data_IF_777058680484
#
_entry.id   IF_777058680484
#
_cell.length_a   1.000
_cell.length_b   1.000
_cell.length_c   1.000
_cell.angle_alpha   90.00
_cell.angle_beta   90.00
_cell.angle_gamma   90.00
#
_symmetry.space_group_name_H-M   'P 1'
#
loop_
_entity.id
_entity.type
_entity.pdbx_description
1 polymer ?
#
# COMPACT_ATOMS: atom_id res chain seq x y z
N UNK A 1 -22.22 -22.60 14.32
CA UNK A 1 -21.86 -22.01 13.05
C UNK A 1 -22.02 -21.05 13.04
N UNK A 2 -21.12 -20.10 12.57
CA UNK A 2 -20.55 -18.65 12.24
C UNK A 2 -20.20 -18.45 11.21
N UNK A 3 -20.69 -18.19 9.88
CA UNK A 3 -20.40 -17.75 8.67
C UNK A 3 -18.65 -18.18 8.34
N UNK A 4 -18.92 -19.09 7.43
CA UNK A 4 -18.72 -19.23 5.54
C UNK A 4 -18.34 -17.42 5.09
N UNK A 5 -17.57 -17.35 4.79
CA UNK A 5 -17.86 -16.16 3.04
C UNK A 5 -16.67 -16.72 2.87
N UNK A 6 -17.00 -17.52 1.96
CA UNK A 6 -16.33 -18.03 0.42
C UNK A 6 -16.25 -17.14 -0.50
N UNK A 7 -15.53 -17.10 -1.47
CA UNK A 7 -15.36 -16.05 -2.96
C UNK A 7 -15.27 -14.39 -2.93
N UNK A 8 -14.55 -14.29 -3.63
CA UNK A 8 -14.13 -14.35 -4.93
C UNK A 8 -13.03 -13.00 -5.25
N UNK A 9 -11.86 -13.18 -6.20
CA UNK A 9 -11.42 -12.11 -6.93
C UNK A 9 -11.42 -10.91 -6.35
N UNK A 10 -11.34 -10.17 -4.60
CA UNK A 10 -10.97 -8.92 -4.24
C UNK A 10 -9.65 -8.09 -4.78
N UNK A 11 -10.17 -7.31 -5.25
CA UNK A 11 -8.96 -6.65 -5.70
C UNK A 11 -8.23 -5.88 -4.28
N UNK A 12 -6.81 -6.04 -4.02
CA UNK A 12 -6.13 -5.70 -3.17
C UNK A 12 -4.83 -4.69 -3.77
N UNK A 13 -5.48 -3.46 -3.00
CA UNK A 13 -4.82 -2.16 -3.64
C UNK A 13 -3.84 -1.70 -2.00
N UNK A 14 -2.47 -1.47 -2.78
CA UNK A 14 -1.33 -1.23 -1.91
C UNK A 14 -1.31 0.06 -2.29
N UNK A 15 -1.27 1.14 -1.04
CA UNK A 15 -1.21 2.74 -0.68
C UNK A 15 0.33 2.89 -0.38
N UNK A 16 1.00 3.27 -1.02
CA UNK A 16 2.35 3.76 -0.34
C UNK A 16 2.30 5.11 -0.11
N UNK A 17 2.24 6.07 1.34
CA UNK A 17 2.17 7.27 1.76
C UNK A 17 0.55 7.29 1.43
N UNK A 18 0.02 6.08 2.40
CA UNK A 18 -1.44 6.70 2.47
C UNK A 18 -2.06 8.12 3.46
N UNK A 19 -1.05 8.12 4.25
CA UNK A 19 -1.07 9.24 5.13
C UNK A 19 -0.76 11.06 4.47
N UNK A 20 -0.61 10.86 3.19
CA UNK A 20 -0.42 11.95 2.25
C UNK A 20 -1.88 12.19 1.62
N UNK A 21 -1.99 13.68 0.99
CA UNK A 21 -3.22 14.18 0.49
C UNK A 21 -3.63 13.50 -0.39
N UNK A 22 -2.47 12.69 -0.95
CA UNK A 22 -3.30 11.75 -3.18
C UNK A 22 -3.59 10.48 -1.93
N UNK A 23 -2.39 9.63 -1.05
CA UNK A 23 -3.08 8.87 -0.52
C UNK A 23 -4.56 8.78 0.00
N UNK A 24 -4.61 9.90 0.89
CA UNK A 24 -6.03 10.22 1.56
C UNK A 24 -6.89 10.14 0.34
N UNK A 25 -7.10 11.07 -0.41
CA UNK A 25 -8.03 10.71 -1.30
C UNK A 25 -8.40 9.59 -2.48
N UNK A 26 -6.92 9.05 -2.48
CA UNK A 26 -6.65 7.40 -3.04
C UNK A 26 -7.62 6.10 -2.12
N UNK A 27 -7.54 6.70 -1.20
CA UNK A 27 -8.21 5.54 -0.02
C UNK A 27 -9.81 5.62 0.21
N UNK A 28 -10.27 6.88 0.20
CA UNK A 28 -11.10 7.33 -0.31
C UNK A 28 -12.11 7.01 -1.49
N UNK A 29 -10.98 7.44 -2.34
CA UNK A 29 -11.97 7.01 -3.83
C UNK A 29 -12.30 5.17 -3.73
N UNK A 30 -11.35 4.44 -3.15
CA UNK A 30 -11.21 2.61 -3.92
C UNK A 30 -12.41 2.77 -3.03
N UNK A 31 -12.65 3.07 -1.49
CA UNK A 31 -13.91 2.94 -0.68
C UNK A 31 -15.10 3.08 -1.37
N UNK A 32 -15.03 4.45 -2.51
CA UNK A 32 -17.12 4.60 -2.92
C UNK A 32 -16.91 3.25 -3.44
N UNK A 33 -18.52 2.84 -3.41
CA UNK A 33 -19.27 1.97 -4.52
C UNK A 33 -19.42 2.36 -5.70
N UNK A 34 -19.24 3.56 -6.28
CA UNK A 34 -19.21 3.72 -7.56
C UNK A 34 -17.87 3.79 -8.12
N UNK A 35 -16.71 3.35 -7.78
CA UNK A 35 -14.99 2.55 -8.20
C UNK A 35 -15.24 1.21 -8.92
N UNK A 36 -14.81 1.95 -10.28
CA UNK A 36 -14.86 0.46 -11.21
C UNK A 36 -13.83 -0.54 -10.31
N UNK A 37 -14.10 -1.75 -10.25
CA UNK A 37 -13.46 -2.84 -9.58
C UNK A 37 -13.84 -3.68 -8.54
N UNK A 38 -14.76 -4.02 -8.31
CA UNK A 38 -15.25 -4.25 -7.52
C UNK A 38 -14.74 -4.19 -5.68
N UNK A 39 -15.11 -4.51 -4.66
CA UNK A 39 -14.51 -4.27 -3.12
C UNK A 39 -13.77 -4.06 -3.34
N UNK A 40 -12.30 -2.95 -3.10
CA UNK A 40 -10.80 -3.04 -3.12
C UNK A 40 -10.89 -3.07 -1.54
N UNK A 41 -10.43 -3.63 -1.18
CA UNK A 41 -9.09 -4.33 0.27
C UNK A 41 -7.79 -3.11 -0.28
N UNK A 42 -8.11 -1.71 0.78
CA UNK A 42 -7.20 -1.46 1.16
C UNK A 42 -5.83 -1.04 1.94
N UNK A 43 -5.03 -1.57 1.55
CA UNK A 43 -3.46 -1.70 2.33
C UNK A 43 -3.12 -0.51 1.84
N UNK A 44 -2.64 0.19 3.33
CA UNK A 44 -2.05 1.54 3.57
C UNK A 44 -0.45 1.12 3.99
N UNK A 45 -0.03 1.89 3.24
CA UNK A 45 1.39 2.16 3.93
C UNK A 45 2.31 3.51 4.26
N UNK A 46 2.74 3.78 5.59
CA UNK A 46 3.21 5.01 5.87
C UNK A 46 4.22 4.69 6.94
N UNK A 47 5.63 5.46 6.86
CA UNK A 47 6.27 5.49 7.59
C UNK A 47 6.14 5.63 9.15
N UNK A 48 5.39 6.54 9.85
CA UNK A 48 4.80 7.13 10.89
C UNK A 48 3.55 6.73 10.93
N UNK A 49 3.43 5.98 12.60
CA UNK A 49 2.32 5.04 12.58
C UNK A 49 1.00 5.96 12.58
N UNK A 50 -0.36 5.36 11.83
CA UNK A 50 -1.16 5.83 11.61
C UNK A 50 -2.08 6.77 12.44
N UNK A 51 -1.97 8.51 12.27
CA UNK A 51 -2.53 9.47 12.74
C UNK A 51 -3.90 9.18 12.82
N UNK A 52 -4.14 9.52 14.55
CA UNK A 52 -5.74 9.47 15.09
C UNK A 52 -6.86 10.22 14.28
N UNK A 53 -5.98 10.83 13.41
CA UNK A 53 -7.32 11.64 12.68
C UNK A 53 -7.49 10.91 11.44
N UNK A 54 -7.00 9.96 11.22
CA UNK A 54 -7.22 9.15 9.58
C UNK A 54 -8.11 8.32 10.40
N UNK A 55 -9.44 8.33 9.21
CA UNK A 55 -10.36 7.57 9.29
C UNK A 55 -9.61 6.00 8.99
N UNK A 56 -10.11 4.96 10.02
CA UNK A 56 -10.08 3.37 10.05
C UNK A 56 -10.76 2.67 9.24
N UNK A 57 -12.11 3.51 8.94
CA UNK A 57 -12.43 2.85 7.94
C UNK A 57 -12.53 2.92 6.39
N UNK A 58 -11.33 3.53 5.84
CA UNK A 58 -10.56 4.03 4.63
C UNK A 58 -9.64 3.07 4.76
N UNK A 59 -9.40 2.04 5.35
CA UNK A 59 -8.06 1.45 5.04
C UNK A 59 -8.44 0.05 6.10
N UNK A 60 -8.23 -1.38 5.46
CA UNK A 60 -8.43 -2.33 5.96
C UNK A 60 -7.27 -3.33 6.68
N UNK A 61 -6.13 -2.59 5.88
CA UNK A 61 -4.45 -2.79 6.82
C UNK A 61 -4.15 -1.77 6.58
N UNK A 62 -2.95 -1.26 7.93
CA UNK A 62 -2.68 -0.53 8.10
C UNK A 62 -0.79 -1.07 8.16
N UNK A 63 0.41 -0.69 7.47
CA UNK A 63 1.24 -1.41 7.65
C UNK A 63 2.51 -0.25 7.97
N UNK A 64 3.08 -0.07 8.88
CA UNK A 64 4.05 0.60 9.44
C UNK A 64 5.37 0.84 8.86
N UNK A 65 6.21 1.33 7.54
CA UNK A 65 7.30 0.35 6.98
C UNK A 65 7.85 1.93 6.32
N UNK A 66 8.83 2.08 7.08
CA UNK A 66 10.13 2.87 6.07
C UNK A 66 10.48 1.60 4.67
N UNK A 67 9.85 2.76 3.60
CA UNK A 67 10.18 1.94 2.26
C UNK A 67 11.70 2.35 1.94
N UNK A 68 12.52 3.52 2.69
CA UNK A 68 13.51 3.44 2.46
C UNK A 68 15.06 2.19 3.41
N UNK A 69 14.35 1.39 3.92
CA UNK A 69 14.83 0.35 4.55
C UNK A 69 14.18 -0.82 3.77
N UNK A 70 14.90 -1.34 2.53
CA UNK A 70 14.26 -2.78 1.97
C UNK A 70 14.19 -4.20 2.69
N UNK A 71 14.87 -3.92 3.89
CA UNK A 71 15.45 -5.04 4.70
C UNK A 71 13.41 -4.94 5.87
N UNK A 72 13.32 -4.18 6.33
CA UNK A 72 12.05 -4.05 6.86
C UNK A 72 10.53 -4.17 5.80
N UNK A 73 11.20 -3.50 4.31
CA UNK A 73 10.40 -3.36 3.47
C UNK A 73 9.97 -5.13 3.08
N UNK A 74 11.24 -5.77 2.73
CA UNK A 74 10.50 -7.11 2.74
C UNK A 74 10.11 -7.99 3.08
N UNK A 75 10.51 -7.79 4.77
CA UNK A 75 9.76 -8.42 5.66
C UNK A 75 8.35 -8.17 6.29
N UNK A 76 8.14 -7.07 5.97
CA UNK A 76 6.33 -6.51 6.05
C UNK A 76 5.74 -6.59 5.03
N UNK A 77 6.25 -6.30 3.81
CA UNK A 77 5.24 -6.47 2.68
C UNK A 77 5.24 -8.22 2.06
N UNK A 78 6.38 -8.88 2.19
CA UNK A 78 6.14 -10.08 1.49
C UNK A 78 4.91 -11.06 1.92
N UNK A 79 4.57 -10.96 3.37
CA UNK A 79 3.73 -11.91 3.81
C UNK A 79 1.96 -11.23 3.29
N UNK A 80 2.29 -10.42 2.49
CA UNK A 80 1.14 -9.75 2.20
C UNK A 80 1.25 -9.35 0.74
N UNK A 81 2.28 -9.75 0.02
CA UNK A 81 2.48 -9.67 -1.62
C UNK A 81 1.76 -10.09 -2.49
N UNK A 82 1.90 -11.68 -1.85
CA UNK A 82 0.83 -12.51 -2.61
C UNK A 82 -0.52 -12.25 -2.65
N UNK A 83 -0.98 -11.37 -1.83
CA UNK A 83 -2.29 -10.84 -2.20
C UNK A 83 -2.70 -9.42 -2.59
N UNK A 84 -1.48 -8.68 -2.57
CA UNK A 84 -1.92 -7.48 -3.59
C UNK A 84 -1.84 -7.75 -5.03
N UNK A 85 -2.78 -7.14 -6.03
CA UNK A 85 -3.06 -6.83 -6.81
C UNK A 85 -2.45 -5.62 -7.58
N UNK A 86 -2.85 -4.41 -7.17
CA UNK A 86 -2.36 -2.82 -7.43
C UNK A 86 -1.49 -2.33 -6.91
N UNK A 87 -0.30 -1.99 -6.76
CA UNK A 87 0.31 -1.11 -6.31
C UNK A 87 0.20 0.96 -6.57
N UNK A 88 -0.05 1.23 -5.83
CA UNK A 88 -0.19 3.10 -5.85
C UNK A 88 0.72 3.96 -4.97
N UNK A 89 1.68 3.99 -5.66
CA UNK A 89 3.41 4.60 -5.07
C UNK A 89 2.63 6.41 -5.56
N UNK A 90 2.03 6.64 -3.97
CA UNK A 90 2.03 7.98 -3.65
C UNK A 90 2.34 8.71 -2.82
N UNK A 91 3.43 8.07 -2.37
CA UNK A 91 4.57 8.57 -1.73
C UNK A 91 5.56 9.49 -2.34
N UNK A 92 5.59 10.81 -2.36
CA UNK A 92 6.93 12.37 -2.25
C UNK A 92 7.75 12.29 -1.92
N UNK A 93 8.69 11.14 -1.68
CA UNK A 93 10.13 12.05 -1.02
C UNK A 93 10.47 13.30 -1.70
N UNK A 94 10.64 14.27 -1.36
CA UNK A 94 11.18 15.12 -2.22
C UNK A 94 12.29 14.97 -1.36
N UNK A 95 13.50 14.56 -1.55
CA UNK A 95 14.48 14.32 -1.24
C UNK A 95 15.62 15.39 -2.38
N UNK A 96 16.43 16.33 -1.39
CA UNK A 96 17.04 16.97 -2.33
C UNK A 96 18.30 16.39 -3.09
N UNK A 97 18.69 15.27 -3.16
CA UNK A 97 19.60 14.42 -3.36
C UNK A 97 19.52 13.21 -4.72
N UNK A 98 19.79 13.70 -5.69
CA UNK A 98 19.97 12.69 -6.94
C UNK A 98 20.29 11.02 -7.05
N UNK A 99 21.45 10.82 -5.98
CA UNK A 99 21.48 9.36 -5.64
C UNK A 99 20.67 8.51 -4.72
N UNK A 100 19.83 8.75 -3.97
CA UNK A 100 18.80 8.21 -3.74
C UNK A 100 17.45 7.28 -5.05
N UNK A 101 17.48 8.29 -5.83
CA UNK A 101 16.71 8.22 -6.90
C UNK A 101 16.89 6.77 -7.68
N UNK A 102 18.75 6.28 -8.03
CA UNK A 102 19.40 5.47 -8.38
C UNK A 102 18.93 4.00 -7.79
N UNK A 103 19.10 4.05 -6.58
CA UNK A 103 18.77 3.01 -5.80
C UNK A 103 17.19 2.78 -5.61
N UNK A 104 16.29 3.71 -5.68
CA UNK A 104 15.10 3.34 -5.74
C UNK A 104 14.41 2.43 -6.62
N UNK A 105 15.28 2.71 -7.97
CA UNK A 105 15.23 1.96 -9.55
C UNK A 105 16.00 0.31 -9.28
N UNK A 106 17.08 0.69 -8.55
CA UNK A 106 17.43 -0.83 -8.68
C UNK A 106 16.39 -1.66 -7.31
N UNK A 107 16.41 -1.14 -6.72
CA UNK A 107 15.38 -2.31 -5.59
C UNK A 107 14.11 -2.55 -6.44
N UNK A 108 13.49 -1.66 -7.14
CA UNK A 108 12.21 -2.11 -7.96
C UNK A 108 13.01 -3.06 -9.14
N UNK A 109 13.81 -3.28 -9.62
CA UNK A 109 14.52 -4.51 -10.50
C UNK A 109 13.74 -5.87 -9.96
N UNK A 110 14.05 -6.35 -8.56
CA UNK A 110 13.92 -7.89 -7.56
C UNK A 110 12.60 -8.09 -7.64
N UNK A 111 12.04 -6.78 -7.46
CA UNK A 111 10.20 -6.94 -7.34
C UNK A 111 10.20 -7.90 -8.90
N UNK A 112 10.20 -7.52 -9.87
CA UNK A 112 9.97 -8.43 -10.85
C UNK A 112 10.71 -9.78 -11.50
N UNK A 113 12.06 -9.86 -10.56
CA UNK A 113 12.43 -11.11 -10.50
C UNK A 113 11.66 -12.37 -9.93
N UNK A 114 11.01 -12.00 -9.10
CA UNK A 114 9.87 -13.61 -8.13
C UNK A 114 9.26 -14.71 -8.58
N UNK A 115 9.55 -14.59 -10.07
CA UNK A 115 8.19 -15.32 -10.98
C UNK A 115 9.03 -16.69 -11.33
#
# INVERSE_FOLDING_TARGET
>A
MEKENSSSDESVALIVGVTGMAGFSLAEALQKPTTPGRPWKVYGVARRPLPDWFPSSLIDCFISLDALDCADTANKLSPVAHEITHVFWVSIQVHENEEVNISMNSCTCWIMHLH
#
